data_IF_455708480591
#
_entry.id   IF_455708480591
#
_cell.length_a   1.000
_cell.length_b   1.000
_cell.length_c   1.000
_cell.angle_alpha   90.00
_cell.angle_beta   90.00
_cell.angle_gamma   90.00
#
_symmetry.space_group_name_H-M   'P 1'
#
loop_
_entity.id
_entity.type
_entity.pdbx_description
1 polymer ?
#
# COMPACT_ATOMS: atom_id res chain seq x y z
N UNK A 1 -12.09 15.95 -12.75
CA UNK A 1 -11.44 16.17 -11.40
C UNK A 1 -10.97 14.54 -10.76
N UNK A 2 -11.19 13.48 -11.53
CA UNK A 2 -9.90 12.41 -11.68
C UNK A 2 -8.45 12.53 -12.42
N UNK A 3 -8.59 13.57 -13.04
CA UNK A 3 -7.36 13.79 -13.53
C UNK A 3 -6.49 15.01 -12.63
N UNK A 4 -6.90 15.01 -10.76
CA UNK A 4 -5.66 15.89 -10.29
C UNK A 4 -5.34 15.55 -9.50
N UNK A 5 -6.29 13.98 -8.48
CA UNK A 5 -5.43 13.54 -7.15
C UNK A 5 -4.02 12.84 -8.30
N UNK A 6 -4.29 12.63 -9.41
CA UNK A 6 -3.48 11.82 -9.87
C UNK A 6 -1.93 12.39 -9.98
N UNK A 7 -1.90 13.84 -10.05
CA UNK A 7 -0.82 14.47 -10.22
C UNK A 7 0.22 14.77 -9.20
N UNK A 8 0.28 14.39 -8.19
CA UNK A 8 1.04 14.73 -7.07
C UNK A 8 2.39 13.83 -6.36
N UNK A 9 1.80 12.35 -6.80
CA UNK A 9 2.30 10.95 -5.92
C UNK A 9 3.86 10.74 -6.65
N UNK A 10 4.44 11.64 -7.66
CA UNK A 10 5.91 10.80 -8.08
C UNK A 10 6.90 11.50 -7.53
N UNK A 11 7.41 12.32 -7.12
CA UNK A 11 8.68 13.58 -6.57
C UNK A 11 9.00 12.87 -5.51
N UNK A 12 8.71 12.75 -4.59
CA UNK A 12 9.49 11.93 -3.81
C UNK A 12 9.65 10.14 -3.78
N UNK A 13 10.02 9.41 -4.56
CA UNK A 13 10.32 8.84 -5.72
C UNK A 13 11.30 8.95 -6.00
N UNK A 14 11.40 10.00 -7.18
CA UNK A 14 12.43 9.84 -8.05
C UNK A 14 13.99 10.94 -8.15
N UNK A 15 14.12 11.25 -6.34
CA UNK A 15 15.62 11.41 -6.44
C UNK A 15 16.37 10.56 -5.67
N UNK A 16 16.14 9.36 -5.25
CA UNK A 16 16.95 8.26 -5.80
C UNK A 16 16.78 7.00 -5.63
N UNK A 17 17.02 5.93 -5.90
CA UNK A 17 16.47 4.48 -6.41
C UNK A 17 16.17 3.81 -7.14
N UNK A 18 17.25 2.78 -7.81
CA UNK A 18 16.37 1.86 -8.62
C UNK A 18 14.68 1.46 -7.97
N UNK A 19 13.96 0.65 -8.49
CA UNK A 19 12.69 0.38 -8.17
C UNK A 19 13.24 -0.70 -7.03
N UNK A 20 13.00 -0.90 -5.72
CA UNK A 20 13.06 -1.77 -4.74
C UNK A 20 12.98 -3.05 -5.03
N UNK A 21 14.16 -4.06 -4.76
CA UNK A 21 13.66 -5.32 -5.11
C UNK A 21 12.73 -6.02 -5.36
N UNK A 22 12.12 -7.06 -6.04
CA UNK A 22 10.87 -7.69 -5.50
C UNK A 22 10.89 -8.77 -5.45
N UNK A 23 10.68 -9.47 -4.89
CA UNK A 23 10.00 -10.79 -4.03
C UNK A 23 9.09 -11.76 -4.75
N UNK A 24 8.95 -12.98 -5.37
CA UNK A 24 8.36 -14.14 -5.94
C UNK A 24 8.24 -15.04 -5.41
N UNK A 25 7.00 -16.29 -5.32
CA UNK A 25 7.16 -17.06 -5.12
C UNK A 25 6.65 -17.74 -5.93
N UNK A 26 6.70 -18.94 -5.95
CA UNK A 26 6.53 -20.09 -7.45
C UNK A 26 5.27 -20.14 -6.34
N UNK A 27 4.35 -20.63 -8.23
CA UNK A 27 2.94 -20.66 -7.75
C UNK A 27 2.47 -22.33 -7.92
N UNK A 28 3.65 -23.14 -8.23
CA UNK A 28 3.23 -24.73 -7.78
C UNK A 28 3.66 -25.33 -6.52
N UNK A 29 2.80 -25.24 -5.81
CA UNK A 29 3.20 -25.89 -4.63
C UNK A 29 4.25 -27.72 -4.53
N UNK A 30 4.56 -27.56 -5.62
CA UNK A 30 5.41 -29.12 -5.81
C UNK A 30 6.96 -28.69 -6.79
N UNK A 31 8.10 -28.48 -6.14
CA UNK A 31 9.06 -27.82 -6.71
C UNK A 31 9.41 -29.03 -7.76
N UNK A 32 8.81 -30.74 -7.56
CA UNK A 32 9.83 -31.65 -8.63
C UNK A 32 8.25 -32.15 -9.58
N UNK A 33 7.55 -31.19 -10.31
CA UNK A 33 6.64 -31.23 -10.93
C UNK A 33 7.25 -30.92 -12.58
N UNK A 34 7.83 -31.89 -13.63
CA UNK A 34 8.34 -31.92 -14.33
C UNK A 34 7.75 -31.23 -15.73
N UNK A 35 6.63 -31.59 -15.13
CA UNK A 35 5.20 -31.00 -16.73
C UNK A 35 4.69 -29.61 -16.43
N UNK A 36 4.95 -28.41 -15.23
CA UNK A 36 3.90 -27.51 -14.91
C UNK A 36 4.77 -26.19 -15.52
N UNK A 37 4.39 -25.45 -16.33
CA UNK A 37 4.47 -24.27 -16.82
C UNK A 37 5.07 -23.33 -15.37
N UNK A 38 6.34 -23.21 -15.20
CA UNK A 38 6.80 -22.43 -13.62
C UNK A 38 6.06 -21.22 -13.74
N UNK A 39 5.24 -20.88 -13.33
CA UNK A 39 4.63 -19.53 -13.02
C UNK A 39 5.27 -18.73 -11.77
N UNK A 40 4.99 -17.66 -11.66
CA UNK A 40 5.53 -17.14 -10.34
C UNK A 40 5.02 -16.21 -10.13
N UNK A 41 4.09 -16.00 -8.57
CA UNK A 41 3.56 -15.35 -8.00
C UNK A 41 4.05 -14.10 -7.85
N UNK A 42 4.30 -12.96 -7.60
CA UNK A 42 4.47 -11.46 -6.80
C UNK A 42 3.69 -11.61 -5.37
N UNK A 43 4.76 -11.23 -4.67
CA UNK A 43 4.21 -11.02 -3.40
C UNK A 43 3.65 -9.14 -3.28
N UNK A 44 3.33 -8.91 -2.45
CA UNK A 44 2.70 -7.73 -2.17
C UNK A 44 4.03 -6.72 -1.98
N UNK A 45 3.47 -5.25 -2.65
CA UNK A 45 4.79 -4.69 -1.73
C UNK A 45 5.16 -4.42 -0.80
N UNK A 46 4.36 -4.58 0.73
CA UNK A 46 4.96 -4.69 1.78
C UNK A 46 5.15 -6.01 2.17
N UNK A 47 4.71 -6.96 1.89
CA UNK A 47 5.75 -8.37 1.88
C UNK A 47 6.99 -8.42 1.63
N UNK A 48 6.91 -7.50 0.57
CA UNK A 48 8.60 -7.48 -0.37
C UNK A 48 9.57 -6.60 0.34
N UNK A 49 8.75 -5.75 1.14
CA UNK A 49 9.88 -4.95 2.11
C UNK A 49 10.28 -5.59 2.92
N UNK A 50 9.15 -6.27 3.74
CA UNK A 50 9.53 -7.07 4.89
C UNK A 50 10.81 -7.82 4.48
N UNK A 51 10.22 -8.86 3.98
CA UNK A 51 11.15 -9.71 3.13
C UNK A 51 12.57 -8.97 2.74
N UNK A 52 12.75 -7.87 1.83
CA UNK A 52 14.25 -7.33 1.56
C UNK A 52 14.80 -6.88 2.83
N UNK A 53 14.10 -6.13 3.87
CA UNK A 53 14.79 -5.79 5.11
C UNK A 53 15.04 -6.53 6.25
N UNK A 54 14.48 -8.02 6.43
CA UNK A 54 15.29 -9.69 6.95
C UNK A 54 16.48 -9.61 6.08
N UNK A 55 15.99 -9.84 5.03
CA UNK A 55 17.48 -10.12 4.12
C UNK A 55 18.52 -9.05 4.01
N UNK A 56 18.65 -8.08 4.28
CA UNK A 56 19.20 -6.90 4.13
C UNK A 56 19.95 -7.19 5.92
N UNK A 57 19.48 -7.44 6.55
CA UNK A 57 19.68 -7.40 8.14
C UNK A 57 21.44 -8.39 8.45
N UNK A 58 21.14 -9.45 7.30
CA UNK A 58 22.67 -10.04 6.99
C UNK A 58 22.47 -11.33 8.32
N UNK A 59 21.69 -12.68 8.33
CA UNK A 59 21.65 -13.52 8.65
C UNK A 59 21.03 -13.52 10.32
N UNK A 60 20.47 -12.74 10.69
CA UNK A 60 19.85 -12.66 12.21
C UNK A 60 18.50 -13.24 12.22
N UNK A 61 17.68 -13.28 11.32
CA UNK A 61 16.46 -13.52 10.96
C UNK A 61 16.36 -14.71 9.67
N UNK A 62 16.74 -16.62 10.06
CA UNK A 62 16.83 -17.22 8.84
C UNK A 62 14.94 -16.99 8.58
N UNK A 63 14.74 -17.35 9.85
CA UNK A 63 12.96 -17.54 9.06
C UNK A 63 12.06 -16.71 9.68
N UNK A 64 11.46 -15.55 9.03
CA UNK A 64 10.62 -14.89 8.97
C UNK A 64 8.87 -15.00 8.77
N UNK A 65 8.25 -14.34 9.73
CA UNK A 65 6.79 -14.46 10.03
C UNK A 65 6.01 -13.28 9.33
N UNK A 66 5.15 -14.27 8.22
CA UNK A 66 4.46 -13.46 8.02
C UNK A 66 2.88 -13.95 7.98
N UNK A 67 1.86 -13.30 7.42
CA UNK A 67 0.23 -13.67 8.03
C UNK A 67 0.17 -15.30 7.88
N UNK A 68 0.26 -15.98 6.85
CA UNK A 68 -0.26 -16.99 6.32
C UNK A 68 0.98 -17.76 5.95
N UNK A 69 2.30 -17.32 6.47
CA UNK A 69 3.29 -18.47 5.86
C UNK A 69 4.81 -18.06 6.81
N UNK A 70 5.46 -19.16 6.66
CA UNK A 70 6.93 -18.24 7.13
C UNK A 70 7.48 -17.96 5.63
N UNK A 71 8.67 -17.56 5.84
CA UNK A 71 9.65 -17.53 4.75
C UNK A 71 11.11 -17.74 5.57
N UNK A 72 11.77 -18.83 4.85
CA UNK A 72 12.98 -19.29 5.20
C UNK A 72 14.05 -18.85 3.95
N UNK A 73 15.13 -17.72 4.88
CA UNK A 73 15.71 -17.13 3.77
C UNK A 73 17.07 -17.83 3.30
N UNK A 74 17.41 -18.74 3.92
CA UNK A 74 18.51 -19.65 4.29
C UNK A 74 17.86 -20.54 2.84
N UNK A 75 16.89 -21.53 2.87
CA UNK A 75 16.60 -21.80 2.40
C UNK A 75 15.88 -21.91 0.73
N UNK A 76 15.60 -20.03 0.48
CA UNK A 76 14.69 -19.80 -0.21
C UNK A 76 13.32 -19.94 -0.36
N UNK A 77 13.16 -20.44 0.73
CA UNK A 77 11.56 -21.05 0.61
C UNK A 77 10.46 -20.67 1.30
N UNK A 78 9.28 -20.30 0.94
CA UNK A 78 7.58 -19.79 2.04
C UNK A 78 7.12 -21.71 2.06
N UNK A 79 6.96 -21.58 3.36
CA UNK A 79 5.72 -22.85 4.54
C UNK A 79 4.86 -22.30 4.98
N UNK A 80 3.91 -22.76 4.48
CA UNK A 80 2.43 -22.45 4.59
C UNK A 80 2.50 -22.78 6.06
N UNK A 81 1.30 -21.95 6.72
CA UNK A 81 1.49 -22.08 8.45
C UNK A 81 0.45 -23.15 8.37
N UNK A 82 -0.76 -23.06 7.37
CA UNK A 82 -1.71 -23.92 8.00
C UNK A 82 -1.58 -26.05 7.03
N UNK A 83 -0.19 -25.89 6.06
CA UNK A 83 -0.24 -27.01 6.11
C UNK A 83 1.84 -26.72 5.87
N UNK A 84 2.37 -27.23 6.59
CA UNK A 84 3.74 -27.39 6.54
C UNK A 84 4.49 -28.06 5.12
N UNK A 85 3.90 -28.92 4.42
CA UNK A 85 4.25 -29.84 3.57
C UNK A 85 4.40 -28.72 2.12
N UNK A 86 3.59 -27.79 2.22
CA UNK A 86 3.23 -27.13 1.35
C UNK A 86 4.27 -26.29 1.31
N UNK A 87 5.46 -26.46 0.49
CA UNK A 87 6.73 -25.30 0.15
C UNK A 87 6.68 -25.00 -1.02
N UNK A 88 6.93 -23.62 -1.19
CA UNK A 88 7.10 -23.14 -2.84
C UNK A 88 8.64 -22.44 -2.62
N UNK A 89 9.22 -22.38 -3.83
CA UNK A 89 10.57 -21.70 -3.94
C UNK A 89 10.54 -19.99 -3.85
N UNK A 90 11.43 -19.42 -3.64
CA UNK A 90 10.83 -17.64 -3.38
C UNK A 90 12.17 -17.73 -4.15
N UNK A 91 12.23 -15.98 -4.64
CA UNK A 91 13.53 -15.54 -5.68
C UNK A 91 13.13 -14.42 -5.32
N UNK A 92 14.35 -13.35 -5.43
CA UNK A 92 14.71 -11.71 -5.35
C UNK A 92 14.55 -11.82 -6.68
N UNK A 93 14.22 -10.60 -7.43
CA UNK A 93 14.50 -9.68 -8.54
C UNK A 93 15.09 -8.86 -8.42
N UNK A 94 16.14 -8.00 -8.98
CA UNK A 94 16.35 -6.67 -8.72
C UNK A 94 16.02 -6.08 -10.41
N UNK A 95 15.33 -4.88 -9.81
CA UNK A 95 14.57 -4.44 -11.06
C UNK A 95 15.52 -3.84 -11.82
N UNK A 96 15.48 -3.71 -12.99
CA UNK A 96 16.75 -3.13 -13.84
C UNK A 96 16.00 -1.78 -14.52
N UNK A 97 16.10 -1.04 -14.59
CA UNK A 97 16.03 0.65 -15.03
C UNK A 97 15.11 0.59 -16.05
N UNK A 98 15.02 -0.17 -16.93
CA UNK A 98 14.40 -0.58 -17.97
C UNK A 98 13.17 -1.65 -17.83
N UNK A 99 13.23 -2.09 -17.01
CA UNK A 99 11.87 -3.34 -16.65
C UNK A 99 10.67 -2.74 -16.50
N UNK A 100 9.44 -3.88 -16.95
CA UNK A 100 8.28 -3.30 -17.00
C UNK A 100 7.49 -2.40 -15.84
N UNK A 101 7.08 -1.70 -15.67
CA UNK A 101 6.51 -0.95 -14.75
C UNK A 101 4.92 -1.75 -14.34
N UNK A 102 4.87 -2.32 -13.04
CA UNK A 102 4.11 -2.92 -12.24
C UNK A 102 2.55 -2.25 -13.00
N UNK A 103 1.70 -2.87 -13.68
CA UNK A 103 0.62 -2.72 -13.45
C UNK A 103 -0.31 -2.98 -12.42
N UNK A 104 -1.03 -2.41 -11.80
CA UNK A 104 -1.69 -2.15 -10.44
C UNK A 104 -3.33 -2.47 -11.50
N UNK A 105 -3.77 -3.45 -12.41
CA UNK A 105 -4.93 -3.19 -12.64
C UNK A 105 -5.93 -3.28 -11.91
N UNK A 106 -6.09 -4.25 -10.77
CA UNK A 106 -7.12 -3.70 -9.73
C UNK A 106 -7.75 -2.95 -9.13
N UNK A 107 -6.33 -1.35 -9.31
CA UNK A 107 -7.03 -0.16 -9.17
C UNK A 107 -7.75 0.72 -10.74
N UNK A 108 -7.76 0.06 -11.66
CA UNK A 108 -8.81 0.48 -12.86
C UNK A 108 -9.71 -0.62 -13.25
N UNK A 109 -9.49 -1.71 -13.03
CA UNK A 109 -10.82 -2.93 -13.32
C UNK A 109 -11.60 -3.55 -12.12
N UNK A 110 -12.67 -4.31 -12.69
CA UNK A 110 -14.24 -4.22 -11.77
C UNK A 110 -15.33 -3.28 -11.39
N UNK A 111 -16.44 -3.11 -11.38
CA UNK A 111 -16.90 -2.52 -10.70
C UNK A 111 -16.76 -1.84 -9.84
N UNK A 112 -16.38 -0.25 -9.30
CA UNK A 112 -16.67 0.34 -8.13
C UNK A 112 -18.59 0.03 -8.21
N UNK A 113 -18.80 -0.32 -7.16
CA UNK A 113 -20.14 0.20 -6.81
C UNK A 113 -20.97 1.12 -7.24
N UNK A 114 -21.94 1.28 -8.01
CA UNK A 114 -22.54 2.44 -8.52
C UNK A 114 -22.74 3.48 -7.03
N UNK A 115 -21.36 4.60 -6.83
CA UNK A 115 -21.50 4.87 -5.99
C UNK A 115 -20.48 6.33 -6.30
N UNK A 116 -20.80 7.41 -5.59
CA UNK A 116 -20.32 8.81 -6.50
C UNK A 116 -18.65 8.32 -6.34
N UNK A 117 -18.43 8.80 -7.94
CA UNK A 117 -16.64 8.51 -7.84
C UNK A 117 -16.14 9.63 -6.85
N UNK A 118 -14.72 9.29 -6.83
CA UNK A 118 -13.57 10.00 -5.68
C UNK A 118 -13.89 11.77 -6.03
N UNK A 119 -14.44 12.07 -7.14
CA UNK A 119 -14.24 13.26 -7.63
C UNK A 119 -15.58 14.40 -6.74
N UNK A 120 -15.70 13.82 -5.86
CA UNK A 120 -16.62 14.78 -5.10
C UNK A 120 -16.39 14.77 -3.60
N UNK A 121 -14.76 15.49 -3.51
CA UNK A 121 -14.16 15.63 -2.01
C UNK A 121 -14.53 17.14 -1.50
N UNK A 122 -15.93 16.98 -2.01
CA UNK A 122 -16.50 18.56 -1.64
C UNK A 122 -17.27 18.60 -0.40
N UNK A 123 -17.52 16.98 0.09
CA UNK A 123 -18.14 16.88 1.36
C UNK A 123 -17.81 15.52 2.07
N UNK A 124 -17.52 14.40 1.60
CA UNK A 124 -17.23 12.90 2.03
C UNK A 124 -15.67 12.82 2.65
N UNK A 125 -14.54 12.83 2.39
CA UNK A 125 -13.51 12.90 2.89
C UNK A 125 -13.26 14.05 3.81
N UNK A 126 -13.76 15.20 3.83
CA UNK A 126 -13.35 16.43 4.68
C UNK A 126 -14.49 16.03 5.91
N UNK A 127 -16.12 15.51 5.60
CA UNK A 127 -16.75 15.49 6.86
C UNK A 127 -15.73 14.37 8.14
N UNK A 128 -15.19 13.29 7.05
CA UNK A 128 -14.47 11.90 8.11
C UNK A 128 -13.68 12.48 8.68
N UNK A 129 -13.01 13.53 8.52
CA UNK A 129 -11.77 14.12 8.83
C UNK A 129 -12.19 14.94 10.00
N UNK A 130 -13.46 15.83 9.67
CA UNK A 130 -13.73 16.19 10.80
C UNK A 130 -14.14 15.65 12.07
N UNK A 131 -15.44 15.01 11.77
CA UNK A 131 -15.51 14.15 13.00
C UNK A 131 -14.64 13.99 13.50
N UNK A 132 -13.54 13.16 13.31
CA UNK A 132 -12.44 12.49 14.08
C UNK A 132 -12.02 14.13 14.73
N UNK A 133 -11.52 14.86 14.44
CA UNK A 133 -10.71 16.00 14.99
C UNK A 133 -11.89 16.75 15.73
N UNK A 134 -13.51 16.51 15.27
CA UNK A 134 -14.08 16.87 16.91
C UNK A 134 -14.34 15.93 17.74
N UNK A 135 -14.22 14.77 18.06
CA UNK A 135 -13.97 14.02 19.31
C UNK A 135 -12.77 14.04 19.52
N UNK A 136 -11.49 14.44 19.63
CA UNK A 136 -10.38 14.59 19.83
C UNK A 136 -10.40 15.97 20.67
N UNK A 137 -10.43 15.76 21.65
CA UNK A 137 -10.24 16.86 22.49
C UNK A 137 -9.20 17.83 22.06
N UNK A 138 -9.59 19.21 21.87
CA UNK A 138 -8.42 20.13 21.38
C UNK A 138 -7.21 20.22 21.85
N UNK A 139 -6.41 19.78 21.11
CA UNK A 139 -4.93 19.82 21.39
C UNK A 139 -4.01 18.27 21.65
N UNK A 140 -4.39 17.50 20.50
CA UNK A 140 -3.56 16.29 20.49
C UNK A 140 -1.97 16.59 19.93
N UNK A 141 -0.86 16.09 20.31
CA UNK A 141 -0.02 16.64 19.62
C UNK A 141 0.11 15.84 18.18
N UNK A 142 1.18 16.28 17.73
CA UNK A 142 1.94 15.53 16.19
C UNK A 142 1.79 13.75 16.60
N UNK A 143 2.53 13.56 17.29
CA UNK A 143 2.95 12.33 18.10
C UNK A 143 2.15 11.62 18.29
N UNK A 144 0.95 12.05 18.96
CA UNK A 144 0.44 11.08 19.34
C UNK A 144 -1.12 10.40 18.23
N UNK A 145 -1.52 11.79 17.19
CA UNK A 145 -2.19 12.03 16.05
C UNK A 145 -1.19 10.59 14.93
N UNK A 146 0.25 10.51 15.21
CA UNK A 146 0.44 9.36 14.36
C UNK A 146 0.53 7.98 14.88
N UNK A 147 0.52 7.51 16.55
CA UNK A 147 0.30 6.85 17.03
C UNK A 147 -1.29 6.17 17.30
N UNK A 148 -1.62 7.27 17.20
CA UNK A 148 -3.49 7.42 16.72
C UNK A 148 -3.89 6.48 15.33
N UNK A 149 -2.90 6.81 14.60
CA UNK A 149 -2.92 6.25 12.83
C UNK A 149 -2.21 5.20 12.89
N UNK A 150 -1.36 4.63 13.34
CA UNK A 150 -0.81 3.58 13.48
C UNK A 150 -1.37 2.46 14.40
N UNK A 151 -1.97 2.92 15.40
CA UNK A 151 -2.73 2.06 16.31
C UNK A 151 -3.98 1.37 15.65
N UNK A 152 -4.90 2.79 15.23
CA UNK A 152 -5.95 2.07 14.16
C UNK A 152 -5.64 1.29 13.15
N UNK A 153 -4.74 1.84 12.10
CA UNK A 153 -4.08 0.50 11.30
C UNK A 153 -4.06 -0.83 11.55
N UNK A 154 -3.61 -0.76 12.65
CA UNK A 154 -3.22 -2.34 13.66
C UNK A 154 -4.47 -3.16 13.36
N UNK A 155 -5.57 -2.40 14.04
CA UNK A 155 -6.73 -2.80 14.38
C UNK A 155 -7.48 -3.03 13.12
N UNK A 156 -7.43 -2.44 12.23
CA UNK A 156 -7.95 -2.44 10.86
C UNK A 156 -7.40 -4.01 10.23
N UNK A 157 -6.15 -3.95 10.40
CA UNK A 157 -5.21 -4.75 9.45
C UNK A 157 -5.89 -6.62 10.55
N UNK A 158 -5.86 -6.61 11.82
CA UNK A 158 -6.00 -7.21 12.59
C UNK A 158 -7.41 -8.30 11.98
N UNK A 159 -8.70 -7.09 11.61
CA UNK A 159 -9.75 -7.87 11.75
C UNK A 159 -9.67 -8.47 9.91
N UNK A 160 -8.84 -7.89 9.05
CA UNK A 160 -8.65 -8.55 7.45
C UNK A 160 -8.03 -9.44 7.89
N UNK A 161 -7.19 -9.88 8.44
CA UNK A 161 -6.25 -10.81 8.44
C UNK A 161 -4.86 -10.62 8.10
N UNK A 162 -4.41 -9.44 8.04
CA UNK A 162 -3.27 -8.36 7.61
C UNK A 162 -2.23 -8.13 8.27
N UNK A 163 -2.23 -8.88 9.86
CA UNK A 163 -1.70 -8.25 10.76
C UNK A 163 0.28 -7.88 10.59
N UNK A 164 0.91 -8.61 9.78
CA UNK A 164 1.90 -8.09 9.31
C UNK A 164 1.98 -7.42 8.37
N UNK A 165 1.33 -6.75 7.72
CA UNK A 165 1.21 -5.84 6.92
C UNK A 165 1.14 -4.29 7.73
N UNK A 166 -0.12 -4.62 8.57
CA UNK A 166 -0.23 -3.81 9.43
C UNK A 166 0.35 -3.33 10.35
N UNK A 167 1.51 -4.10 11.04
CA UNK A 167 2.51 -3.78 11.92
C UNK A 167 3.61 -3.22 10.92
N UNK A 168 3.95 -3.25 10.09
CA UNK A 168 4.90 -2.94 9.38
C UNK A 168 4.35 -1.29 9.09
N UNK A 169 3.30 -0.93 8.34
CA UNK A 169 2.60 0.36 8.61
C UNK A 169 2.90 0.85 9.37
N UNK A 170 2.28 0.70 10.72
CA UNK A 170 2.09 1.27 12.15
C UNK A 170 3.89 1.25 12.17
N UNK A 171 4.33 0.62 11.60
CA UNK A 171 6.10 0.76 12.42
C UNK A 171 6.58 1.86 11.68
N UNK A 172 6.37 2.04 9.98
CA UNK A 172 6.60 3.00 9.15
C UNK A 172 6.06 4.37 9.90
N UNK A 173 4.96 4.48 10.16
CA UNK A 173 4.40 5.83 10.56
C UNK A 173 5.03 6.91 11.99
N UNK A 174 5.60 5.17 13.00
CA UNK A 174 6.35 5.73 14.17
C UNK A 174 7.42 6.17 14.02
N UNK A 175 8.59 6.17 13.24
CA UNK A 175 9.51 5.87 13.02
C UNK A 175 9.42 8.16 12.38
N UNK A 176 8.45 7.97 12.09
CA UNK A 176 8.56 9.58 11.47
C UNK A 176 7.71 10.40 12.32
N UNK A 177 7.28 9.95 13.54
CA UNK A 177 6.48 10.37 14.45
C UNK A 177 7.00 11.62 15.12
N UNK A 178 8.30 11.89 15.78
CA UNK A 178 9.06 13.29 15.94
C UNK A 178 9.81 13.98 15.08
N UNK A 179 9.23 13.51 13.68
CA UNK A 179 9.62 14.57 12.33
C UNK A 179 8.64 15.40 12.38
N UNK A 180 9.19 16.73 11.29
CA UNK A 180 7.89 17.69 10.89
C UNK A 180 6.79 16.88 9.57
N UNK A 181 5.64 17.66 9.81
CA UNK A 181 4.56 17.23 9.32
C UNK A 181 4.86 16.95 7.60
N UNK A 182 5.62 17.57 7.21
CA UNK A 182 6.12 17.36 5.60
C UNK A 182 6.59 15.64 5.54
N UNK A 183 7.11 15.32 6.50
CA UNK A 183 8.31 13.78 6.25
C UNK A 183 6.90 13.09 6.60
N UNK A 184 6.10 13.30 7.54
CA UNK A 184 5.10 12.40 8.19
C UNK A 184 4.06 12.55 6.48
N UNK A 185 3.97 13.31 6.04
CA UNK A 185 3.15 13.36 4.75
C UNK A 185 3.52 13.05 3.77
N UNK A 186 4.87 12.56 3.83
CA UNK A 186 5.62 12.32 2.58
C UNK A 186 5.49 10.47 2.85
N UNK A 187 5.82 10.25 4.25
CA UNK A 187 5.36 8.64 4.39
C UNK A 187 3.86 8.28 4.53
N UNK A 188 3.12 8.93 4.73
CA UNK A 188 1.47 8.49 4.37
C UNK A 188 1.35 8.49 3.01
N UNK A 189 1.88 8.95 2.17
CA UNK A 189 1.80 9.02 1.01
C UNK A 189 2.23 7.58 0.46
N UNK A 190 3.36 7.96 0.13
CA UNK A 190 4.53 6.53 0.29
C UNK A 190 3.31 4.91 0.86
N UNK A 191 3.03 5.52 1.68
CA UNK A 191 2.49 4.09 2.73
C UNK A 191 0.63 3.57 1.81
N UNK A 192 -0.43 4.53 1.39
CA UNK A 192 -1.02 4.85 0.72
C UNK A 192 -1.15 3.95 -0.96
N UNK A 193 0.22 4.28 -1.43
CA UNK A 193 0.57 3.72 -2.55
C UNK A 193 1.03 2.27 -2.77
N UNK A 194 1.47 1.87 -1.51
CA UNK A 194 1.75 0.35 -1.48
C UNK A 194 0.24 -0.38 -2.04
N UNK A 195 1.12 -1.28 -2.67
CA UNK A 195 0.12 -2.43 -2.98
C UNK A 195 -0.35 -3.37 -1.23
N UNK A 196 -1.58 -2.94 -0.92
CA UNK A 196 -1.56 -3.50 0.63
C UNK A 196 -3.36 -3.23 1.06
N UNK A 197 -3.55 -3.69 2.12
CA UNK A 197 -5.23 -3.65 2.63
C UNK A 197 -5.60 -2.15 2.44
N UNK A 198 -4.81 -1.38 3.20
CA UNK A 198 -4.81 0.14 3.49
C UNK A 198 -5.92 0.94 2.38
N UNK A 199 -5.28 0.77 1.30
CA UNK A 199 -5.76 1.40 -0.16
C UNK A 199 -7.28 1.00 -0.12
N UNK A 200 -7.59 -0.70 -0.34
CA UNK A 200 -8.96 -1.03 -0.61
C UNK A 200 -9.97 -0.52 0.31
N UNK A 201 -9.64 -0.96 1.63
CA UNK A 201 -10.07 -0.56 3.13
C UNK A 201 -10.20 0.70 3.28
N UNK A 202 -9.82 2.02 2.81
CA UNK A 202 -9.91 3.42 3.01
C UNK A 202 -11.03 3.56 1.80
N UNK A 203 -10.43 3.56 0.92
CA UNK A 203 -11.55 3.80 -0.36
C UNK A 203 -12.80 2.93 -0.12
N UNK A 204 -12.78 1.88 0.47
CA UNK A 204 -14.11 1.52 0.64
C UNK A 204 -15.12 1.88 1.49
N UNK A 205 -14.46 2.24 2.72
CA UNK A 205 -14.65 3.02 3.75
C UNK A 205 -15.57 4.41 4.09
N UNK A 206 -14.51 5.55 2.94
CA UNK A 206 -14.88 6.62 2.57
C UNK A 206 -16.33 6.66 1.16
N UNK A 207 -16.16 5.51 0.88
CA UNK A 207 -17.28 5.83 -0.52
C UNK A 207 -18.98 5.18 0.44
N UNK A 208 -18.53 4.41 1.17
CA UNK A 208 -19.52 3.54 2.14
C UNK A 208 -20.25 4.70 3.12
N UNK A 209 -19.57 5.68 3.31
CA UNK A 209 -19.65 6.63 4.48
C UNK A 209 -19.70 5.78 5.62
N UNK A 210 -18.67 4.36 5.92
CA UNK A 210 -18.63 3.81 7.02
C UNK A 210 -18.21 4.56 7.65
N UNK A 211 -18.70 5.06 9.28
CA UNK A 211 -18.80 6.05 10.26
C UNK A 211 -18.19 5.21 11.34
N UNK A 212 -17.99 3.94 11.53
CA UNK A 212 -17.60 2.82 12.81
C UNK A 212 -16.16 2.82 12.42
N UNK A 213 -15.46 3.65 11.51
CA UNK A 213 -14.10 3.14 11.39
C UNK A 213 -13.64 5.02 11.48
N UNK A 214 -14.55 6.03 11.68
CA UNK A 214 -13.54 7.33 12.21
C UNK A 214 -12.55 7.06 12.86
N UNK A 215 -13.12 6.67 14.22
CA UNK A 215 -11.69 6.74 15.55
C UNK A 215 -10.32 5.97 14.93
N UNK A 216 -10.28 4.82 14.02
CA UNK A 216 -9.07 4.37 13.52
C UNK A 216 -8.56 4.79 12.23
N UNK A 217 -9.44 5.32 11.19
CA UNK A 217 -8.84 5.54 10.20
C UNK A 217 -8.58 7.08 9.97
N UNK A 218 -9.53 7.79 10.40
CA UNK A 218 -9.39 9.24 10.69
C UNK A 218 -8.26 9.73 10.88
N UNK A 219 -7.35 9.66 11.96
CA UNK A 219 -6.12 9.71 11.93
C UNK A 219 -5.09 9.65 10.96
N UNK A 220 -5.13 8.70 10.04
CA UNK A 220 -4.61 8.31 8.83
C UNK A 220 -5.09 9.65 7.78
N UNK A 221 -6.46 9.73 7.25
CA UNK A 221 -7.13 10.39 6.91
C UNK A 221 -6.74 11.71 6.98
N UNK A 222 -6.62 12.39 7.83
CA UNK A 222 -6.47 13.43 8.44
C UNK A 222 -4.86 13.84 7.46
N UNK A 223 -3.65 12.88 8.14
CA UNK A 223 -2.17 13.30 7.31
C UNK A 223 -2.64 13.16 5.58
N UNK A 224 -3.28 12.33 5.29
CA UNK A 224 -3.19 12.15 3.74
C UNK A 224 -4.19 13.53 3.11
N UNK A 225 -5.21 14.16 3.63
CA UNK A 225 -5.97 15.00 3.13
C UNK A 225 -4.98 16.55 3.54
N UNK A 226 -4.39 16.66 4.44
CA UNK A 226 -3.01 18.04 4.56
C UNK A 226 -2.03 17.53 3.82
N UNK A 227 -1.63 16.65 3.40
CA UNK A 227 -0.58 16.45 2.49
C UNK A 227 -0.84 17.52 1.32
N UNK A 228 -2.07 17.18 0.88
CA UNK A 228 -2.41 17.52 -0.77
C UNK A 228 -2.36 19.20 -0.57
N UNK A 229 -2.67 20.11 0.93
CA UNK A 229 -2.81 21.67 1.10
C UNK A 229 -1.47 21.83 1.34
N UNK A 230 -0.29 21.16 2.00
CA UNK A 230 0.87 21.86 2.58
C UNK A 230 2.02 21.27 1.66
N UNK A 231 1.67 20.46 0.76
CA UNK A 231 3.00 20.23 0.37
C UNK A 231 3.08 20.66 -1.48
N UNK A 232 2.11 21.97 -1.65
CA UNK A 232 1.95 22.61 -2.67
C UNK A 232 2.25 22.48 -4.14
N UNK A 233 2.70 21.61 -4.67
CA UNK A 233 2.92 21.75 -6.17
C UNK A 233 1.95 21.53 -6.96
N UNK A 234 1.32 22.83 -7.30
CA UNK A 234 0.81 23.60 -8.64
C UNK A 234 1.45 23.42 -10.20
N UNK A 235 1.83 22.02 -10.49
CA UNK A 235 2.71 21.36 -11.51
C UNK A 235 1.65 20.23 -12.50
N UNK A 236 1.40 20.35 -13.60
CA UNK A 236 0.75 19.76 -14.03
C UNK A 236 1.82 18.61 -14.28
N UNK A 237 1.66 17.51 -13.70
CA UNK A 237 2.32 16.13 -13.50
C UNK A 237 1.71 14.97 -14.50
N UNK A 238 1.87 14.04 -15.58
CA UNK A 238 1.65 13.47 -16.20
C UNK A 238 1.69 12.20 -15.12
N UNK A 239 0.47 11.51 -14.80
CA UNK A 239 0.53 10.57 -13.67
C UNK A 239 0.37 9.05 -14.49
N UNK A 240 2.17 8.79 -14.55
CA UNK A 240 2.43 7.55 -15.27
C UNK A 240 1.61 6.78 -13.63
N UNK A 241 0.25 5.66 -13.75
CA UNK A 241 0.05 4.66 -12.72
C UNK A 241 1.24 3.30 -13.26
N UNK A 242 2.65 3.98 -13.27
CA UNK A 242 3.29 2.61 -13.77
C UNK A 242 3.11 1.97 -14.86
N UNK A 243 2.44 2.57 -15.63
CA UNK A 243 1.70 1.89 -17.21
C UNK A 243 2.65 2.58 -18.44
N UNK A 244 2.66 1.37 -18.94
CA UNK A 244 2.68 1.28 -20.37
C UNK A 244 1.58 0.56 -20.80
N UNK A 245 0.49 1.82 -20.64
CA UNK A 245 -0.99 1.16 -21.44
C UNK A 245 -0.86 1.27 -22.71
N UNK A 246 -1.38 0.19 -23.21
CA UNK A 246 -1.73 0.06 -24.77
C UNK A 246 -2.59 0.69 -25.41
N UNK A 247 -2.73 1.26 -26.52
CA UNK A 247 -3.20 2.04 -27.32
C UNK A 247 -4.95 1.39 -26.95
N UNK A 248 -5.44 0.44 -27.02
CA UNK A 248 -6.56 -0.64 -26.66
C UNK A 248 -7.38 -0.20 -25.38
N UNK A 249 -6.60 0.14 -24.26
CA UNK A 249 -6.79 0.19 -23.22
C UNK A 249 -6.95 1.49 -22.61
N UNK A 250 -5.85 2.36 -23.52
CA UNK A 250 -6.53 4.29 -23.43
C UNK A 250 -7.93 4.22 -23.99
N UNK A 251 -8.32 3.55 -25.09
CA UNK A 251 -9.42 3.79 -25.52
C UNK A 251 -10.46 3.22 -24.69
N UNK A 252 -10.34 2.07 -23.72
CA UNK A 252 -11.69 1.82 -22.93
C UNK A 252 -11.74 2.53 -21.94
N UNK A 253 -10.88 3.58 -21.33
CA UNK A 253 -11.41 4.31 -20.08
C UNK A 253 -11.45 5.80 -20.74
N UNK A 254 -11.37 5.63 -21.78
CA UNK A 254 -11.53 7.00 -22.66
C UNK A 254 -13.38 6.82 -22.38
N UNK A 255 -14.02 5.68 -23.00
CA UNK A 255 -15.32 5.02 -23.59
C UNK A 255 -16.20 5.10 -21.99
N UNK A 256 -15.25 4.84 -20.65
CA UNK A 256 -15.70 4.41 -19.20
C UNK A 256 -16.24 5.85 -18.88
N UNK A 257 -15.40 7.08 -19.09
CA UNK A 257 -15.25 8.14 -18.68
C UNK A 257 -16.43 9.21 -19.03
N UNK A 258 -17.09 8.77 -20.47
CA UNK A 258 -18.35 9.52 -21.31
C UNK A 258 -19.49 8.72 -20.73
#
# INVERSE_FOLDING_TARGET
>A
MVELMTNHMVRVADQHTLSPPQWYSQSTSNPRSINEKEEWTKYSDIESEIIEEAFNKNNQTDLLELDNYWIDLTQSLQISKSDKTQQRQIKRILNNRNGNKCLREERFFLPLPIGKPFNEWSHGGYWFINEWQQKQFKNISNCDKVEQAANGIILEGNQLDKQSDAQWIAQKLRAVKDKDEPEIYKCCIKLYTYDSFLYSLLNKTLRENDQTKIDTLGPFCHYLYYSWYNLGTRTTLKVYRGANLGPDAIEQYKRAVS
#
